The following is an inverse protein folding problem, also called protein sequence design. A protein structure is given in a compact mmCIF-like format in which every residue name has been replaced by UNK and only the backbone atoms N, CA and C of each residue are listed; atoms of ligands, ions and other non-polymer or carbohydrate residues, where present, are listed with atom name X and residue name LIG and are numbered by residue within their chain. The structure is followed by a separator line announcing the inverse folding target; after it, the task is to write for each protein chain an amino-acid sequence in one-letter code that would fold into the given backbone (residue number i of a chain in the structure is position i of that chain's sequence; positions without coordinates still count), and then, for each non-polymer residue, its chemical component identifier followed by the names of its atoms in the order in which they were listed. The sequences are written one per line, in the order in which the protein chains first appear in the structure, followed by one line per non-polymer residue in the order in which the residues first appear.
data_IF_276120996958
#
_entry.id   IF_276120996958
#
_cell.length_a   1.000
_cell.length_b   1.000
_cell.length_c   1.000
_cell.angle_alpha   90.00
_cell.angle_beta   90.00
_cell.angle_gamma   90.00
#
_symmetry.space_group_name_H-M   'P 1'
#
loop_
_entity.id
_entity.type
_entity.pdbx_description
1 polymer ?
#
# COMPACT_ATOMS: atom_id res chain seq x y z
N UNK A 1 22.63 35.52 59.17
CA UNK A 1 23.70 34.80 58.48
C UNK A 1 23.58 34.80 57.15
N UNK A 2 24.74 34.69 56.65
CA UNK A 2 25.52 35.21 54.97
C UNK A 2 25.35 34.02 54.49
N UNK A 3 25.94 32.59 54.87
CA UNK A 3 25.84 31.20 53.74
C UNK A 3 25.19 30.36 55.19
N UNK A 4 25.46 29.22 54.36
CA UNK A 4 25.12 27.67 54.68
C UNK A 4 26.22 27.24 55.35
N UNK A 5 26.75 27.07 56.40
CA UNK A 5 27.50 26.28 57.59
C UNK A 5 27.42 25.16 57.65
N UNK A 6 27.86 23.98 56.73
CA UNK A 6 27.74 22.57 56.37
C UNK A 6 28.71 22.32 56.89
N UNK A 7 28.49 21.21 58.04
CA UNK A 7 29.32 20.27 58.62
C UNK A 7 30.72 19.60 57.66
N UNK A 8 30.29 19.33 56.80
CA UNK A 8 31.28 18.92 55.59
C UNK A 8 31.67 19.71 54.31
N UNK A 9 32.22 20.74 54.82
CA UNK A 9 32.19 21.78 53.34
C UNK A 9 33.28 21.10 52.38
N UNK A 10 34.07 20.73 52.99
CA UNK A 10 35.48 20.25 52.21
C UNK A 10 35.02 19.22 50.83
N UNK A 11 33.75 18.33 51.36
CA UNK A 11 33.53 17.71 50.19
C UNK A 11 32.63 18.42 49.63
N UNK A 12 31.90 19.61 49.54
CA UNK A 12 30.96 20.22 48.53
C UNK A 12 31.59 21.06 47.28
N UNK A 13 31.18 20.40 45.65
CA UNK A 13 32.10 21.41 44.96
C UNK A 13 32.12 22.62 45.30
N UNK A 14 33.23 23.20 44.74
CA UNK A 14 33.90 24.79 44.71
C UNK A 14 32.83 25.51 44.09
N UNK A 15 32.05 25.33 43.37
CA UNK A 15 30.45 25.81 42.42
C UNK A 15 29.85 26.33 43.10
N UNK A 16 29.70 25.71 44.02
CA UNK A 16 28.49 25.52 45.92
C UNK A 16 28.83 26.57 47.20
N UNK A 17 30.55 27.03 46.73
CA UNK A 17 30.66 27.93 47.51
C UNK A 17 30.80 29.05 47.21
N UNK A 18 30.21 30.32 47.93
CA UNK A 18 30.83 31.29 47.94
C UNK A 18 31.64 32.47 48.42
N UNK A 19 32.34 32.70 47.23
CA UNK A 19 34.01 33.33 47.04
C UNK A 19 33.80 34.15 48.51
N UNK A 20 32.78 35.16 48.67
CA UNK A 20 32.91 36.27 49.25
C UNK A 20 32.62 35.53 51.04
N UNK A 21 32.03 34.29 51.25
CA UNK A 21 32.16 33.86 52.97
C UNK A 21 32.27 32.95 53.27
N UNK A 22 33.30 32.22 51.66
CA UNK A 22 33.66 30.89 52.01
C UNK A 22 32.38 29.71 52.74
N UNK A 23 31.29 29.92 52.69
CA UNK A 23 30.16 29.07 52.96
C UNK A 23 29.30 28.52 51.83
N UNK A 24 28.77 27.46 52.03
CA UNK A 24 27.76 27.27 50.84
C UNK A 24 26.60 27.89 50.67
N UNK A 25 26.79 28.48 49.00
CA UNK A 25 25.86 29.58 48.66
C UNK A 25 24.21 29.52 49.48
N UNK A 26 23.79 30.67 49.74
CA UNK A 26 22.24 30.98 50.52
C UNK A 26 21.86 31.54 49.45
N UNK A 27 20.47 31.24 48.74
CA UNK A 27 19.90 32.24 47.85
C UNK A 27 21.01 33.05 46.84
N UNK A 28 21.31 31.85 46.02
CA UNK A 28 22.38 32.28 45.09
C UNK A 28 22.02 33.14 44.25
N UNK A 29 22.95 34.46 43.92
CA UNK A 29 22.54 35.01 42.62
C UNK A 29 23.75 35.25 41.91
N UNK A 30 23.79 35.19 40.55
CA UNK A 30 24.53 35.23 39.63
C UNK A 30 24.75 36.79 39.15
N UNK A 31 26.35 36.85 38.98
CA UNK A 31 26.40 38.54 38.87
C UNK A 31 26.30 38.33 36.70
N UNK A 32 25.54 39.21 36.39
CA UNK A 32 25.72 38.90 34.84
C UNK A 32 26.73 39.47 34.33
N UNK A 33 27.63 40.05 34.36
CA UNK A 33 28.82 40.46 33.80
C UNK A 33 30.07 39.42 33.44
N UNK A 34 29.94 38.54 35.11
CA UNK A 34 31.07 37.42 35.15
C UNK A 34 30.56 35.95 34.84
N UNK A 35 29.41 35.21 35.46
CA UNK A 35 28.61 34.61 35.37
C UNK A 35 29.28 33.89 37.49
N UNK A 36 29.71 34.50 37.99
CA UNK A 36 30.16 34.14 39.15
C UNK A 36 28.70 33.97 40.26
N UNK A 37 28.50 33.45 40.96
CA UNK A 37 27.65 32.53 42.24
C UNK A 37 27.88 33.30 43.56
N UNK A 38 27.12 33.97 44.06
CA UNK A 38 27.28 34.70 45.89
C UNK A 38 25.92 34.57 46.23
N UNK A 39 26.05 34.52 47.72
CA UNK A 39 24.91 34.64 48.61
C UNK A 39 24.53 35.96 48.33
N UNK A 40 22.58 36.02 48.15
CA UNK A 40 22.22 37.22 48.03
C UNK A 40 22.38 38.65 48.84
N UNK A 41 23.02 38.12 50.56
CA UNK A 41 23.28 38.68 51.21
C UNK A 41 24.78 39.16 51.12
N UNK A 42 25.71 38.70 50.66
CA UNK A 42 26.72 38.98 50.22
C UNK A 42 26.77 40.24 49.22
N UNK A 43 25.93 39.72 48.13
CA UNK A 43 25.87 40.66 46.61
C UNK A 43 25.14 42.04 47.39
N UNK A 44 24.43 41.77 47.98
CA UNK A 44 23.76 43.21 48.68
C UNK A 44 24.72 43.94 49.66
N UNK A 45 25.63 43.80 50.40
CA UNK A 45 26.45 44.12 51.30
C UNK A 45 27.32 44.70 50.29
N UNK A 46 27.75 44.07 49.47
CA UNK A 46 28.80 44.51 48.05
C UNK A 46 28.33 45.87 47.15
N UNK A 47 26.74 46.05 47.42
CA UNK A 47 26.14 46.88 46.65
C UNK A 47 27.00 48.88 46.53
N UNK A 48 27.75 48.64 47.66
CA UNK A 48 28.98 49.83 47.80
C UNK A 48 30.27 49.69 47.21
N UNK A 49 30.64 48.46 47.19
CA UNK A 49 31.84 48.43 46.35
C UNK A 49 32.16 47.74 45.63
N UNK A 50 32.35 48.29 44.36
CA UNK A 50 32.58 47.81 43.00
C UNK A 50 33.14 46.44 42.91
N UNK A 51 32.18 45.10 42.91
CA UNK A 51 32.74 44.36 42.88
C UNK A 51 33.30 43.83 41.84
N UNK A 52 34.85 44.12 41.74
CA UNK A 52 35.37 43.45 40.71
C UNK A 52 35.49 42.12 40.84
N UNK A 53 34.97 40.87 39.50
CA UNK A 53 35.81 39.71 40.14
C UNK A 53 37.15 39.48 40.00
N UNK A 54 37.51 38.85 40.94
CA UNK A 54 39.28 38.47 40.87
C UNK A 54 39.57 38.67 39.49
N UNK A 55 41.30 38.82 39.26
CA UNK A 55 41.67 39.32 38.26
C UNK A 55 41.76 37.95 37.49
N UNK A 56 41.39 37.04 37.49
CA UNK A 56 41.51 35.87 36.33
C UNK A 56 39.72 35.48 35.70
N UNK A 57 39.36 36.53 35.73
CA UNK A 57 38.09 36.82 35.14
C UNK A 57 38.08 36.96 33.23
N UNK A 58 38.81 35.91 32.91
CA UNK A 58 38.47 35.80 31.44
C UNK A 58 36.86 36.48 31.04
N UNK A 59 36.90 36.56 30.31
CA UNK A 59 35.26 37.26 29.93
C UNK A 59 35.34 35.85 29.26
N UNK A 60 34.09 35.06 29.40
CA UNK A 60 34.24 33.76 28.22
C UNK A 60 33.38 34.35 26.60
N UNK A 61 34.53 33.82 25.88
CA UNK A 61 34.11 34.07 24.47
C UNK A 61 32.46 33.84 24.19
N UNK A 62 32.14 35.06 23.99
CA UNK A 62 30.84 34.53 23.08
C UNK A 62 30.84 34.02 22.35
N UNK A 63 30.87 32.86 21.36
CA UNK A 63 31.08 32.03 20.50
C UNK A 63 29.82 32.26 19.62
N UNK A 64 30.10 33.08 18.52
CA UNK A 64 28.59 33.63 17.55
C UNK A 64 27.79 32.01 16.45
N UNK A 65 27.63 31.88 17.19
CA UNK A 65 26.80 30.26 16.43
C UNK A 65 25.74 30.81 15.75
N UNK A 66 25.65 32.15 15.40
CA UNK A 66 24.59 32.49 14.92
C UNK A 66 24.74 32.16 13.04
N UNK A 67 25.61 31.91 12.39
CA UNK A 67 26.07 31.91 11.10
C UNK A 67 25.37 29.99 10.75
N UNK A 68 26.33 29.46 11.67
CA UNK A 68 26.33 28.00 11.37
C UNK A 68 25.06 27.51 11.70
N UNK A 69 24.33 28.37 13.07
CA UNK A 69 22.50 27.88 12.93
C UNK A 69 21.77 27.59 11.69
N UNK A 70 21.88 29.05 10.78
CA UNK A 70 21.21 29.20 9.49
C UNK A 70 21.66 28.57 8.93
N UNK A 71 22.66 28.47 8.28
CA UNK A 71 23.05 27.41 7.10
C UNK A 71 22.71 26.16 7.35
N UNK A 72 22.62 25.66 8.64
CA UNK A 72 21.93 23.99 9.54
C UNK A 72 20.36 24.03 9.13
N UNK A 73 20.05 25.44 8.95
CA UNK A 73 18.20 25.80 9.04
C UNK A 73 17.94 25.72 7.47
N UNK A 74 18.87 26.39 6.15
CA UNK A 74 18.75 26.18 5.21
C UNK A 74 19.03 25.01 4.38
N UNK A 75 19.75 24.11 5.07
CA UNK A 75 20.21 22.51 4.94
C UNK A 75 19.00 21.85 5.47
N UNK A 76 17.92 21.91 5.97
CA UNK A 76 16.97 21.62 6.60
C UNK A 76 15.56 21.97 5.87
N UNK A 77 15.37 23.23 5.41
CA UNK A 77 14.44 23.58 4.39
C UNK A 77 14.70 22.97 3.17
N UNK A 78 15.84 22.74 2.35
CA UNK A 78 16.35 22.15 1.50
C UNK A 78 15.97 20.78 1.20
N UNK A 79 16.08 20.12 2.48
CA UNK A 79 15.56 18.31 2.17
C UNK A 79 14.06 18.16 2.55
N UNK A 80 13.70 19.29 3.37
CA UNK A 80 11.77 19.47 3.74
C UNK A 80 11.24 19.67 2.00
N UNK A 81 12.09 20.31 1.45
CA UNK A 81 11.38 20.59 -0.35
C UNK A 81 11.48 19.45 -1.02
N UNK A 82 12.77 18.56 -0.88
CA UNK A 82 12.89 17.44 -1.31
C UNK A 82 11.70 16.38 -0.96
N UNK A 83 11.63 16.31 0.38
CA UNK A 83 10.42 15.15 0.95
C UNK A 83 9.16 15.84 0.09
N UNK A 84 9.03 16.72 0.26
CA UNK A 84 7.54 17.26 -0.22
C UNK A 84 7.28 17.05 -1.63
N UNK A 85 8.32 17.51 -2.35
CA UNK A 85 8.08 17.57 -3.69
C UNK A 85 8.16 15.42 -3.82
N UNK A 86 8.67 14.73 -3.23
CA UNK A 86 8.59 13.34 -2.90
C UNK A 86 7.30 12.73 -2.75
N UNK A 87 6.62 13.02 -2.11
CA UNK A 87 5.51 12.57 -1.29
C UNK A 87 4.35 13.35 -2.46
N UNK A 88 4.80 14.34 -3.49
CA UNK A 88 3.84 15.04 -4.21
C UNK A 88 3.67 13.76 -4.92
N UNK A 89 4.46 13.38 -5.67
CA UNK A 89 4.84 12.59 -6.61
C UNK A 89 4.22 10.88 -6.55
N UNK A 90 4.68 10.55 -5.08
CA UNK A 90 3.64 9.14 -4.73
C UNK A 90 2.38 9.37 -4.40
N UNK A 91 1.91 10.75 -4.19
CA UNK A 91 0.24 11.23 -3.87
C UNK A 91 0.10 10.72 -5.61
N UNK A 92 0.75 11.33 -6.49
CA UNK A 92 0.27 11.39 -8.15
C UNK A 92 0.21 10.15 -8.18
N UNK A 93 1.32 9.35 -7.68
CA UNK A 93 1.01 7.68 -8.25
C UNK A 93 -0.10 6.80 -7.67
N UNK A 94 -0.52 7.16 -6.46
CA UNK A 94 -1.00 6.07 -5.71
C UNK A 94 -2.98 6.53 -6.38
N UNK A 95 -2.96 7.76 -7.12
CA UNK A 95 -3.79 8.37 -7.66
C UNK A 95 -4.04 7.29 -8.84
N UNK A 96 -3.31 7.43 -9.68
CA UNK A 96 -2.80 6.32 -10.78
C UNK A 96 -3.63 5.10 -10.73
N UNK A 97 -2.80 4.66 -9.42
CA UNK A 97 -3.12 3.11 -9.71
C UNK A 97 -4.45 3.01 -8.91
N UNK A 98 -5.18 3.81 -7.92
CA UNK A 98 -6.48 3.71 -7.71
C UNK A 98 -7.08 3.75 -8.65
N UNK A 99 -7.11 4.70 -10.10
CA UNK A 99 -7.54 4.78 -11.20
C UNK A 99 -7.63 3.50 -11.96
N UNK A 100 -6.50 2.83 -11.76
CA UNK A 100 -6.16 1.29 -13.24
C UNK A 100 -7.12 0.06 -12.38
N UNK A 101 -6.61 0.18 -11.17
CA UNK A 101 -7.51 -0.16 -9.82
C UNK A 101 -9.10 -0.84 -10.78
N UNK A 102 -9.48 0.78 -10.39
CA UNK A 102 -11.16 0.88 -11.00
C UNK A 102 -11.36 0.57 -12.46
N UNK A 103 -10.17 0.39 -13.09
CA UNK A 103 -11.00 -0.07 -15.03
C UNK A 103 -10.77 -1.22 -14.34
N UNK A 104 -9.87 -1.75 -14.03
CA UNK A 104 -9.29 -3.42 -13.81
C UNK A 104 -10.83 -3.99 -13.53
N UNK A 105 -11.33 -3.39 -12.03
CA UNK A 105 -12.57 -3.80 -12.02
C UNK A 105 -13.75 -3.47 -12.76
N UNK A 106 -14.07 -2.85 -13.31
CA UNK A 106 -15.06 -2.82 -14.15
C UNK A 106 -14.59 -3.74 -15.19
N UNK A 107 -13.63 -3.85 -16.01
CA UNK A 107 -13.49 -4.84 -16.87
C UNK A 107 -13.64 -6.36 -16.51
N UNK A 108 -13.09 -6.43 -15.44
CA UNK A 108 -13.26 -7.86 -14.73
C UNK A 108 -14.89 -8.53 -14.63
N UNK A 109 -15.99 -7.15 -13.71
CA UNK A 109 -17.60 -7.31 -14.02
C UNK A 109 -17.88 -7.37 -15.33
N UNK A 110 -17.06 -6.68 -16.68
CA UNK A 110 -17.71 -6.77 -17.85
C UNK A 110 -17.27 -8.51 -18.41
N UNK A 111 -16.40 -8.94 -17.97
CA UNK A 111 -16.16 -10.58 -18.35
C UNK A 111 -16.91 -11.33 -17.49
N UNK A 112 -17.35 -10.97 -16.66
CA UNK A 112 -17.92 -12.16 -15.86
C UNK A 112 -19.18 -12.40 -16.16
N UNK A 113 -19.74 -10.84 -16.86
CA UNK A 113 -21.24 -10.82 -17.57
C UNK A 113 -21.11 -12.02 -18.44
N UNK A 114 -20.11 -11.51 -19.28
CA UNK A 114 -20.31 -11.99 -20.99
C UNK A 114 -19.99 -13.53 -20.85
N UNK A 115 -18.85 -13.91 -19.69
CA UNK A 115 -18.87 -15.60 -19.08
C UNK A 115 -20.43 -15.99 -18.79
N UNK A 116 -20.92 -15.61 -18.29
CA UNK A 116 -22.54 -15.97 -17.89
C UNK A 116 -23.71 -16.08 -18.80
N UNK A 117 -23.55 -14.84 -19.81
CA UNK A 117 -24.00 -15.01 -20.91
C UNK A 117 -23.95 -15.69 -22.16
N UNK A 118 -22.04 -16.56 -21.89
CA UNK A 118 -21.73 -17.49 -22.70
C UNK A 118 -22.38 -18.96 -22.47
N UNK A 119 -22.14 -18.92 -20.60
CA UNK A 119 -22.49 -20.69 -20.52
C UNK A 119 -23.86 -20.36 -20.58
N UNK A 120 -25.08 -19.66 -20.38
CA UNK A 120 -26.56 -19.52 -20.41
C UNK A 120 -26.71 -19.84 -22.09
N UNK A 121 -26.04 -19.42 -22.83
CA UNK A 121 -26.11 -20.01 -24.40
C UNK A 121 -25.67 -21.38 -24.83
N UNK A 122 -24.64 -21.80 -24.02
CA UNK A 122 -24.40 -23.20 -23.76
C UNK A 122 -25.60 -24.31 -23.77
N UNK A 123 -26.17 -24.20 -21.88
CA UNK A 123 -27.14 -24.71 -21.64
C UNK A 123 -28.05 -25.19 -22.81
N UNK A 124 -28.51 -23.41 -23.63
CA UNK A 124 -29.97 -23.33 -24.34
C UNK A 124 -29.89 -24.41 -25.21
N UNK A 125 -28.24 -24.89 -25.66
CA UNK A 125 -28.08 -25.34 -26.87
C UNK A 125 -27.75 -27.26 -27.19
N UNK A 126 -27.81 -27.38 -25.27
CA UNK A 126 -27.34 -28.50 -25.47
C UNK A 126 -28.56 -29.66 -25.13
N UNK A 127 -30.01 -28.90 -25.12
CA UNK A 127 -31.30 -30.38 -25.90
C UNK A 127 -31.17 -30.21 -27.24
N UNK A 128 -30.70 -29.16 -28.03
CA UNK A 128 -31.11 -29.53 -29.07
C UNK A 128 -29.88 -30.09 -29.34
N UNK A 129 -28.49 -30.71 -28.97
CA UNK A 129 -27.34 -31.64 -29.33
C UNK A 129 -28.33 -33.15 -29.06
N UNK A 130 -28.95 -32.98 -28.02
CA UNK A 130 -29.30 -34.45 -27.41
C UNK A 130 -30.33 -34.90 -28.03
N UNK A 131 -31.51 -34.01 -28.84
CA UNK A 131 -32.23 -34.22 -29.80
C UNK A 131 -32.13 -34.43 -31.11
N UNK A 132 -30.65 -34.02 -31.45
CA UNK A 132 -29.99 -34.49 -32.78
C UNK A 132 -29.37 -35.91 -32.70
N UNK A 133 -28.70 -36.12 -31.67
CA UNK A 133 -28.35 -37.51 -31.57
C UNK A 133 -29.08 -38.45 -31.19
N UNK A 134 -30.59 -38.17 -30.57
CA UNK A 134 -31.43 -39.26 -30.67
C UNK A 134 -31.90 -39.64 -32.45
N UNK A 135 -32.22 -38.43 -32.62
CA UNK A 135 -33.06 -38.74 -34.16
C UNK A 135 -31.21 -39.21 -34.81
N UNK A 136 -30.43 -39.08 -34.76
CA UNK A 136 -28.96 -39.60 -35.25
C UNK A 136 -29.06 -41.53 -34.89
N UNK A 137 -29.16 -41.44 -33.80
CA UNK A 137 -29.73 -43.11 -33.09
C UNK A 137 -30.63 -44.12 -33.86
N UNK A 138 -31.81 -42.76 -33.99
CA UNK A 138 -33.02 -43.66 -34.92
C UNK A 138 -32.58 -43.98 -36.55
N UNK A 139 -32.06 -42.69 -37.12
CA UNK A 139 -31.74 -43.29 -38.46
C UNK A 139 -30.60 -44.72 -38.85
N UNK A 140 -29.63 -44.42 -37.66
CA UNK A 140 -28.79 -45.53 -37.63
C UNK A 140 -29.30 -46.75 -37.36
N UNK A 141 -30.68 -46.82 -36.50
CA UNK A 141 -30.94 -48.23 -36.59
C UNK A 141 -32.20 -48.68 -37.45
N UNK A 142 -32.26 -47.44 -38.13
CA UNK A 142 -33.53 -48.02 -39.20
C UNK A 142 -32.80 -48.18 -40.81
N UNK A 143 -31.45 -48.08 -40.78
CA UNK A 143 -30.50 -48.45 -41.89
C UNK A 143 -30.36 -49.44 -42.41
N UNK A 144 -30.07 -50.25 -41.30
CA UNK A 144 -29.92 -52.32 -41.54
C UNK A 144 -31.29 -52.27 -42.20
N UNK A 145 -32.65 -52.08 -41.79
CA UNK A 145 -33.68 -52.43 -41.87
C UNK A 145 -33.90 -52.23 -43.28
N UNK A 146 -33.92 -50.90 -43.41
CA UNK A 146 -33.97 -50.75 -45.19
C UNK A 146 -32.76 -51.20 -45.99
N UNK A 147 -31.56 -51.79 -45.75
CA UNK A 147 -30.85 -52.50 -46.66
C UNK A 147 -31.45 -53.55 -46.55
N UNK A 148 -31.71 -54.54 -45.81
CA UNK A 148 -32.03 -55.68 -45.99
C UNK A 148 -33.63 -55.60 -46.91
N UNK A 149 -34.50 -55.14 -46.25
CA UNK A 149 -35.83 -54.80 -47.53
C UNK A 149 -34.99 -54.59 -49.25
N UNK A 150 -34.26 -53.66 -49.16
CA UNK A 150 -33.63 -53.65 -50.49
C UNK A 150 -33.14 -54.89 -51.23
N UNK A 151 -31.89 -55.52 -50.35
CA UNK A 151 -31.83 -56.97 -50.57
C UNK A 151 -33.02 -57.60 -51.16
N UNK A 152 -33.46 -58.13 -50.24
CA UNK A 152 -34.85 -58.73 -50.32
C UNK A 152 -35.90 -58.76 -51.77
N UNK A 153 -35.56 -57.53 -51.93
CA UNK A 153 -36.55 -56.91 -53.32
C UNK A 153 -35.70 -57.34 -54.40
N UNK A 154 -34.27 -56.29 -54.53
CA UNK A 154 -33.21 -57.26 -55.47
C UNK A 154 -33.44 -59.09 -55.86
N UNK A 155 -33.52 -59.73 -54.66
CA UNK A 155 -33.55 -61.02 -54.69
C UNK A 155 -34.92 -61.83 -55.83
N UNK A 156 -35.99 -61.20 -55.12
CA UNK A 156 -37.25 -61.12 -56.19
C UNK A 156 -36.98 -60.50 -57.51
N UNK A 157 -36.05 -59.97 -57.63
CA UNK A 157 -36.27 -59.33 -59.29
C UNK A 157 -35.67 -60.06 -59.82
N UNK A 158 -34.92 -60.61 -59.58
CA UNK A 158 -33.34 -61.70 -60.04
C UNK A 158 -33.94 -62.89 -60.62
N UNK A 159 -34.91 -63.43 -60.00
CA UNK A 159 -35.70 -65.00 -60.41
C UNK A 159 -36.82 -64.39 -61.29
N UNK A 160 -36.86 -63.32 -61.89
CA UNK A 160 -37.93 -62.93 -62.83
C UNK A 160 -39.38 -62.76 -62.28
N UNK A 161 -39.78 -62.76 -61.25
CA UNK A 161 -41.34 -63.18 -60.77
C UNK A 161 -41.68 -61.83 -60.85
N UNK A 162 -41.10 -60.47 -60.51
CA UNK A 162 -41.48 -59.25 -60.75
C UNK A 162 -42.28 -58.60 -61.87
N UNK A 163 -40.70 -59.31 -63.16
CA UNK A 163 -40.88 -58.68 -64.73
C UNK A 163 -41.89 -59.96 -64.96
N UNK A 164 -42.31 -60.98 -64.32
CA UNK A 164 -43.27 -61.82 -65.07
C UNK A 164 -44.93 -61.39 -64.52
N UNK A 165 -45.15 -60.95 -63.66
CA UNK A 165 -46.37 -60.14 -62.89
C UNK A 165 -46.23 -59.11 -63.68
N UNK A 166 -45.66 -58.10 -63.69
CA UNK A 166 -45.83 -56.95 -64.40
C UNK A 166 -46.33 -57.78 -65.81
N UNK A 167 -45.51 -58.60 -66.69
CA UNK A 167 -46.16 -58.68 -67.61
C UNK A 167 -47.38 -59.98 -68.42
N UNK A 168 -47.46 -60.25 -67.39
CA UNK A 168 -49.29 -60.58 -66.67
C UNK A 168 -50.17 -60.05 -66.38
N UNK A 169 -50.07 -58.58 -65.85
CA UNK A 169 -50.56 -57.67 -65.79
C UNK A 169 -51.01 -56.70 -66.45
N UNK A 170 -50.08 -56.59 -67.95
CA UNK A 170 -50.15 -55.80 -69.20
C UNK A 170 -50.78 -56.97 -69.63
N UNK A 171 -50.70 -58.21 -70.35
CA UNK A 171 -51.58 -59.05 -70.79
C UNK A 171 -52.62 -59.12 -70.30
N UNK A 172 -53.53 -58.32 -69.27
CA UNK A 172 -54.87 -58.53 -68.74
C UNK A 172 -55.73 -57.16 -68.90
N UNK A 173 -54.82 -56.28 -68.78
CA UNK A 173 -55.63 -54.84 -69.21
C UNK A 173 -55.43 -54.48 -70.62
N UNK A 174 -54.67 -55.42 -71.90
CA UNK A 174 -55.01 -55.15 -73.48
C UNK A 174 -55.79 -55.98 -73.43
#
# INVERSE_FOLDING_TARGET
MVGFNAKNLDCIESFYICNFCSLVLRKPVQLIDYGHRLCQSCANEQTGKLIRCSEHCEKAPRENNSDQNIDALKEVFQTINILSDGVGNLVGELKSLSTECDQLGNRLQTSIQESSRVHKSIEEQHPSIDDIKSKQEMIEQEIPSIIKKIDDMSRNSCDGTYTSRITNAKEKIG
#
